data_IF_409129279775
#
_entry.id   IF_409129279775
#
_cell.length_a   1.000
_cell.length_b   1.000
_cell.length_c   1.000
_cell.angle_alpha   90.00
_cell.angle_beta   90.00
_cell.angle_gamma   90.00
#
_symmetry.space_group_name_H-M   'P 1'
#
loop_
_entity.id
_entity.type
_entity.pdbx_description
1 polymer ?
#
# COMPACT_ATOMS: atom_id res chain seq x y z
N UNK A 1 16.34 -1.17 -2.72
CA UNK A 1 14.84 -2.31 -2.76
C UNK A 1 15.84 -3.92 -2.37
N UNK A 2 14.52 -4.48 -1.53
CA UNK A 2 15.20 -5.95 -1.20
C UNK A 2 14.53 -6.72 -2.83
N UNK A 3 15.85 -7.59 -2.85
CA UNK A 3 15.44 -8.75 -3.55
C UNK A 3 14.59 -9.76 -3.28
N UNK A 4 14.20 -10.27 -4.43
CA UNK A 4 12.96 -11.24 -3.79
C UNK A 4 12.84 -12.09 -2.86
N UNK A 5 14.04 -13.14 -3.00
CA UNK A 5 14.29 -13.86 -2.22
C UNK A 5 14.27 -13.57 -0.49
N UNK A 6 14.66 -12.26 -0.76
CA UNK A 6 14.65 -11.24 1.34
C UNK A 6 13.50 -11.30 1.13
N UNK A 7 13.02 -10.52 0.02
CA UNK A 7 11.67 -10.46 0.49
C UNK A 7 10.53 -11.18 1.18
N UNK A 8 10.51 -12.82 0.03
CA UNK A 8 9.88 -13.31 0.58
C UNK A 8 10.13 -13.84 1.88
N UNK A 9 11.42 -14.06 2.28
CA UNK A 9 11.62 -13.97 3.64
C UNK A 9 10.68 -13.41 4.67
N UNK A 10 10.88 -12.18 4.64
CA UNK A 10 10.51 -11.24 5.22
C UNK A 10 8.80 -11.38 5.41
N UNK A 11 8.16 -11.47 4.16
CA UNK A 11 6.79 -11.92 4.10
C UNK A 11 6.45 -13.41 4.68
N UNK A 12 6.88 -14.08 4.42
CA UNK A 12 6.95 -15.19 5.64
C UNK A 12 6.96 -15.46 7.03
N UNK A 13 7.40 -14.39 7.71
CA UNK A 13 8.18 -14.62 8.93
C UNK A 13 8.03 -13.44 10.09
N UNK A 14 7.15 -12.22 8.87
CA UNK A 14 7.07 -11.27 9.69
C UNK A 14 6.16 -10.46 9.06
N UNK A 15 5.01 -9.52 10.26
CA UNK A 15 3.90 -8.49 9.82
C UNK A 15 4.72 -7.74 8.96
N UNK A 16 4.00 -7.28 7.77
CA UNK A 16 4.57 -5.91 7.13
C UNK A 16 3.21 -4.75 7.49
N UNK A 17 4.07 -3.66 7.34
CA UNK A 17 2.58 -2.54 8.04
C UNK A 17 3.44 -1.88 6.36
N UNK A 18 1.62 -1.28 5.60
CA UNK A 18 1.50 -0.36 4.89
C UNK A 18 0.13 0.77 4.77
N UNK A 19 0.38 1.81 4.08
CA UNK A 19 -0.60 2.49 4.25
C UNK A 19 -1.26 2.54 3.22
N UNK A 20 -2.61 2.57 3.30
CA UNK A 20 -3.54 2.52 1.99
C UNK A 20 -4.12 3.87 2.08
N UNK A 21 -4.34 4.54 0.67
CA UNK A 21 -4.62 5.64 0.69
C UNK A 21 -6.34 5.72 0.08
N UNK A 22 -7.40 6.37 1.12
CA UNK A 22 -8.43 6.28 0.57
C UNK A 22 -8.64 8.19 0.15
N UNK A 23 -8.76 7.90 -1.10
CA UNK A 23 -8.60 9.28 -2.23
C UNK A 23 -10.54 9.84 -2.76
N UNK A 24 -10.91 10.51 -2.27
CA UNK A 24 -12.19 10.56 -3.10
C UNK A 24 -12.22 12.14 -3.42
N UNK A 25 -13.08 12.54 -4.48
CA UNK A 25 -13.52 13.67 -5.15
C UNK A 25 -14.68 14.46 -4.57
N UNK A 26 -14.98 15.23 -4.87
CA UNK A 26 -16.08 16.08 -4.35
C UNK A 26 -17.28 15.58 -4.35
N UNK A 27 -17.82 15.04 -5.12
CA UNK A 27 -18.59 13.48 -5.78
C UNK A 27 -18.16 12.44 -4.43
N UNK A 28 -17.43 12.20 -3.82
CA UNK A 28 -17.14 10.81 -3.41
C UNK A 28 -16.66 9.75 -3.67
N UNK A 29 -16.44 9.95 -4.56
CA UNK A 29 -15.98 8.78 -5.97
C UNK A 29 -14.28 8.62 -5.35
N UNK A 30 -14.57 7.72 -5.00
CA UNK A 30 -13.36 6.72 -4.92
C UNK A 30 -11.96 6.63 -6.00
N UNK A 31 -11.01 6.70 -5.58
CA UNK A 31 -9.83 6.42 -6.64
C UNK A 31 -9.44 5.21 -6.45
N UNK A 32 -9.57 4.39 -7.31
CA UNK A 32 -8.79 3.05 -7.29
C UNK A 32 -8.05 2.71 -8.74
N UNK A 33 -7.13 1.54 -8.05
CA UNK A 33 -6.54 1.00 -9.31
C UNK A 33 -7.04 -0.17 -9.61
N UNK A 34 -6.83 -0.91 -11.09
CA UNK A 34 -6.58 -1.62 -11.63
C UNK A 34 -5.82 -2.82 -12.20
N UNK A 35 -5.69 -3.67 -11.15
CA UNK A 35 -4.38 -4.61 -11.29
C UNK A 35 -4.61 -5.44 -12.56
N UNK A 36 -3.47 -5.40 -13.18
CA UNK A 36 -3.34 -5.44 -14.85
C UNK A 36 -2.26 -7.24 -14.74
N UNK A 37 -2.05 -7.58 -13.27
CA UNK A 37 -0.99 -8.76 -13.36
C UNK A 37 -1.81 -9.62 -12.20
N UNK A 38 -1.74 -11.06 -12.46
CA UNK A 38 -1.73 -11.76 -11.29
C UNK A 38 -1.55 -11.63 -10.04
N UNK A 39 -1.49 -12.28 -8.64
CA UNK A 39 -2.98 -12.75 -8.96
C UNK A 39 -4.36 -11.93 -8.91
N UNK A 40 -4.72 -10.57 -8.82
CA UNK A 40 -5.35 -10.01 -8.76
C UNK A 40 -6.03 -9.66 -9.95
N UNK A 41 -5.78 -9.97 -11.09
CA UNK A 41 -6.00 -9.11 -12.46
C UNK A 41 -7.28 -9.04 -12.92
N UNK A 42 -7.20 -7.16 -13.16
CA UNK A 42 -8.88 -7.16 -13.00
C UNK A 42 -9.78 -6.55 -11.86
N UNK A 43 -8.98 -7.00 -11.10
CA UNK A 43 -9.81 -6.81 -10.02
C UNK A 43 -8.91 -5.12 -9.32
N UNK A 44 -10.03 -4.19 -8.44
CA UNK A 44 -9.61 -2.73 -8.40
C UNK A 44 -9.22 -3.10 -6.48
N UNK A 45 -7.93 -2.02 -6.46
CA UNK A 45 -7.46 -2.04 -5.30
C UNK A 45 -7.13 -0.50 -4.96
N UNK A 46 -7.35 0.17 -3.39
CA UNK A 46 -6.44 1.18 -3.19
C UNK A 46 -5.07 1.14 -3.26
N UNK A 47 -4.91 2.81 -3.91
CA UNK A 47 -3.42 3.03 -3.96
C UNK A 47 -2.80 2.73 -2.40
N UNK A 48 -1.54 2.77 -2.91
CA UNK A 48 -0.82 2.80 -0.75
C UNK A 48 0.58 2.09 -1.79
N UNK A 49 0.96 1.66 0.23
CA UNK A 49 2.72 1.41 0.10
C UNK A 49 2.90 0.89 1.41
N UNK A 50 4.13 0.10 1.43
CA UNK A 50 4.74 -0.44 2.57
C UNK A 50 5.23 0.67 3.50
N UNK A 51 5.31 0.84 4.57
CA UNK A 51 6.58 1.24 5.47
C UNK A 51 7.92 1.02 5.16
N UNK A 52 8.65 1.75 5.18
CA UNK A 52 10.00 0.73 5.08
C UNK A 52 10.53 1.24 6.33
N UNK A 53 11.81 -0.06 7.06
CA UNK A 53 12.49 0.12 8.44
C UNK A 53 13.33 2.01 8.22
N UNK A 54 12.81 1.81 10.16
CA UNK A 54 13.62 3.59 10.32
C UNK A 54 12.63 4.66 9.43
N UNK A 55 11.34 4.57 8.93
CA UNK A 55 10.91 4.94 8.36
C UNK A 55 9.48 6.14 9.27
N UNK A 56 9.79 7.28 9.24
CA UNK A 56 8.94 7.50 10.09
C UNK A 56 7.64 7.41 9.02
N UNK A 57 6.37 7.76 9.89
CA UNK A 57 4.74 7.89 9.18
C UNK A 57 4.69 8.83 7.81
N UNK A 58 5.32 10.02 8.56
CA UNK A 58 4.60 11.09 7.95
C UNK A 58 6.06 10.91 6.65
N UNK A 59 6.96 10.53 6.59
CA UNK A 59 7.94 10.40 5.79
C UNK A 59 7.87 9.20 4.32
N UNK A 60 6.47 8.06 5.18
CA UNK A 60 6.30 7.04 4.15
C UNK A 60 5.23 7.67 3.52
N UNK A 61 4.22 8.22 4.12
CA UNK A 61 2.74 9.13 3.84
C UNK A 61 3.52 10.12 2.60
N UNK A 62 4.10 10.95 2.86
CA UNK A 62 4.35 11.26 1.79
C UNK A 62 5.50 10.75 0.29
N UNK A 63 6.41 9.53 0.92
CA UNK A 63 6.94 8.66 -0.08
C UNK A 63 5.84 8.25 -1.35
N UNK A 64 4.74 7.69 -0.38
CA UNK A 64 3.74 6.94 -1.15
C UNK A 64 2.93 8.06 -1.92
N UNK A 65 2.45 8.54 -1.48
CA UNK A 65 1.60 10.15 -2.56
C UNK A 65 1.82 10.67 -3.62
N UNK A 66 3.70 10.65 -3.44
CA UNK A 66 4.22 10.99 -4.48
C UNK A 66 4.51 9.70 -5.58
N UNK A 67 4.58 8.69 -5.15
CA UNK A 67 5.07 7.32 -5.86
C UNK A 67 3.70 7.10 -6.48
N UNK A 68 2.35 6.76 -5.82
CA UNK A 68 0.98 6.22 -6.13
C UNK A 68 0.62 7.68 -7.13
N UNK A 69 0.25 8.97 -6.18
CA UNK A 69 -0.39 9.72 -7.15
C UNK A 69 -0.41 10.97 -7.90
N UNK A 70 1.13 10.37 -7.77
CA UNK A 70 2.34 12.58 -8.29
C UNK A 70 2.12 13.27 -7.83
N UNK A 71 1.73 13.59 -6.36
CA UNK A 71 1.43 14.61 -5.76
C UNK A 71 2.16 15.17 -4.11
N UNK A 72 2.63 16.15 -3.78
CA UNK A 72 2.96 16.21 -2.51
C UNK A 72 1.98 16.42 -1.45
N UNK A 73 1.39 15.62 -0.17
CA UNK A 73 0.51 15.58 0.37
C UNK A 73 0.95 15.56 1.59
N UNK A 74 0.72 16.40 2.74
CA UNK A 74 0.89 16.31 3.58
C UNK A 74 0.24 15.75 4.19
N UNK A 75 0.85 14.78 5.85
CA UNK A 75 -0.04 13.78 6.31
C UNK A 75 -1.31 15.17 7.41
N UNK A 76 -0.81 15.72 7.75
CA UNK A 76 -1.75 16.46 8.29
C UNK A 76 -2.85 17.09 7.89
N UNK A 77 -2.83 17.19 6.31
CA UNK A 77 -4.24 17.33 5.41
C UNK A 77 -4.76 15.86 5.19
N UNK A 78 -4.46 14.79 6.17
CA UNK A 78 -5.06 12.97 5.77
C UNK A 78 -6.03 13.04 7.14
N UNK A 79 -6.76 12.28 7.03
CA UNK A 79 -7.43 11.47 8.29
C UNK A 79 -7.41 10.49 8.41
N UNK A 80 -6.87 10.09 9.70
CA UNK A 80 -6.81 8.43 9.67
C UNK A 80 -7.76 7.65 9.99
N UNK A 81 -8.44 6.48 9.56
CA UNK A 81 -9.80 5.76 9.25
C UNK A 81 -9.66 4.79 10.46
N UNK A 82 -8.42 4.28 10.39
CA UNK A 82 -8.09 3.25 11.34
C UNK A 82 -6.62 2.44 10.84
N UNK A 83 -7.01 0.58 11.99
CA UNK A 83 -5.88 -0.11 11.10
C UNK A 83 -6.68 -1.08 11.48
N UNK A 84 -6.16 -1.75 9.84
CA UNK A 84 -6.95 -3.30 9.71
C UNK A 84 -5.78 -4.04 9.47
N UNK A 85 -6.74 -5.33 10.21
CA UNK A 85 -5.45 -6.45 9.44
C UNK A 85 -5.93 -7.51 8.45
N UNK A 86 -4.81 -7.79 7.09
CA UNK A 86 -5.13 -8.69 6.41
C UNK A 86 -4.35 -9.64 6.23
N UNK A 87 -5.00 -11.11 6.15
CA UNK A 87 -4.52 -12.19 5.95
C UNK A 87 -3.98 -12.75 4.62
N UNK A 88 -3.15 -13.19 4.41
CA UNK A 88 -3.37 -13.97 2.93
C UNK A 88 -3.25 -15.67 2.91
N UNK A 89 -4.23 -16.19 2.72
CA UNK A 89 -3.74 -17.66 2.96
C UNK A 89 -2.58 -18.52 1.98
N UNK A 90 -2.54 -18.14 0.90
CA UNK A 90 -2.04 -18.17 0.00
C UNK A 90 -1.21 -16.96 -0.60
N UNK A 91 -0.75 -16.23 -0.02
CA UNK A 91 0.03 -14.99 0.04
C UNK A 91 1.68 -15.52 -0.57
N UNK A 92 1.86 -15.01 -1.32
CA UNK A 92 3.16 -15.29 -1.50
C UNK A 92 3.83 -13.93 -2.69
N UNK A 93 4.89 -13.83 -2.39
CA UNK A 93 5.46 -12.11 -3.15
C UNK A 93 5.32 -12.51 -4.30
N UNK A 94 5.23 -11.08 -5.01
CA UNK A 94 4.28 -11.29 -6.13
C UNK A 94 2.79 -11.65 -6.92
N UNK A 95 2.46 -12.07 -5.68
CA UNK A 95 0.27 -12.75 -6.14
C UNK A 95 -0.25 -11.60 -5.65
N UNK A 96 -0.52 -11.70 -4.13
CA UNK A 96 -1.68 -11.28 -3.04
C UNK A 96 -0.66 -9.96 -2.58
N UNK A 97 0.60 -9.50 -2.51
CA UNK A 97 1.21 -8.47 -2.03
C UNK A 97 0.88 -7.35 -3.17
N UNK A 98 0.20 -6.44 -2.53
CA UNK A 98 0.34 -5.15 -3.28
C UNK A 98 0.63 -3.83 -2.91
#
# INVERSE_FOLDING_TARGET
MLDYALFKTIVDNTPLISIDLIIYNAKSEVLLGKRNNPPAKAHYFVPGGRIYKNEKITEAFQRICKAEIGVDIYLQSARFLGVFEHFYEDAYVGEDIS
#
